data_IF_568089073105
#
_entry.id   IF_568089073105
#
_cell.length_a   1.000
_cell.length_b   1.000
_cell.length_c   1.000
_cell.angle_alpha   90.00
_cell.angle_beta   90.00
_cell.angle_gamma   90.00
#
_symmetry.space_group_name_H-M   'P 1'
#
loop_
_entity.id
_entity.type
_entity.pdbx_description
1 polymer ?
#
# COMPACT_ATOMS: atom_id res chain seq x y z
N UNK A 1 -17.30 17.55 4.51
CA UNK A 1 -16.54 16.26 5.24
C UNK A 1 -15.97 15.56 4.30
N UNK A 2 -14.15 15.35 3.20
CA UNK A 2 -13.45 15.33 4.28
C UNK A 2 -12.81 13.71 4.00
N UNK A 3 -13.10 13.00 3.31
CA UNK A 3 -12.74 11.79 3.18
C UNK A 3 -11.03 11.81 2.49
N UNK A 4 -10.54 12.13 3.50
CA UNK A 4 -8.62 11.47 2.84
C UNK A 4 -8.72 10.38 3.44
N UNK A 5 -8.81 10.10 1.80
CA UNK A 5 -8.43 8.19 1.43
C UNK A 5 -7.10 7.76 2.18
N UNK A 6 -6.97 7.11 3.23
CA UNK A 6 -5.88 7.04 4.21
C UNK A 6 -6.34 5.80 4.16
N UNK A 7 -5.82 4.82 3.40
CA UNK A 7 -6.10 2.90 4.33
C UNK A 7 -5.02 2.63 5.03
N UNK A 8 -5.44 2.64 5.93
CA UNK A 8 -4.87 2.13 7.31
C UNK A 8 -5.29 0.32 7.50
N UNK A 9 -3.71 -0.23 7.01
CA UNK A 9 -3.70 -1.50 7.03
C UNK A 9 -3.97 -2.77 8.00
N UNK A 10 -4.76 -1.97 9.48
CA UNK A 10 -4.79 -3.19 9.88
C UNK A 10 -5.82 -3.80 9.78
N UNK A 11 -6.99 -3.50 9.42
CA UNK A 11 -8.29 -4.75 9.41
C UNK A 11 -8.36 -5.57 8.62
N UNK A 12 -7.83 -5.34 7.56
CA UNK A 12 -8.25 -6.52 6.05
C UNK A 12 -7.22 -7.54 6.09
N UNK A 13 -6.19 -7.33 6.44
CA UNK A 13 -4.83 -8.39 6.40
C UNK A 13 -5.40 -9.65 6.93
N UNK A 14 -6.19 -10.03 8.01
CA UNK A 14 -6.57 -10.79 9.07
C UNK A 14 -7.27 -12.13 8.17
N UNK A 15 -7.75 -11.57 7.14
CA UNK A 15 -9.27 -12.63 6.75
C UNK A 15 -8.18 -12.93 5.37
N UNK A 16 -7.47 -13.02 4.48
CA UNK A 16 -7.22 -13.36 3.76
C UNK A 16 -5.91 -14.80 3.85
N UNK A 17 -5.37 -15.03 5.00
CA UNK A 17 -3.86 -15.94 5.06
C UNK A 17 -3.94 -17.12 5.36
N UNK A 18 -5.90 -17.50 5.54
CA UNK A 18 -6.46 -18.53 5.43
C UNK A 18 -6.56 -20.00 4.28
N UNK A 19 -6.80 -18.97 3.17
CA UNK A 19 -7.52 -19.65 1.98
C UNK A 19 -6.41 -20.39 0.50
N UNK A 20 -4.99 -20.02 1.14
CA UNK A 20 -3.63 -19.93 0.26
C UNK A 20 -3.20 -21.50 0.35
N UNK A 21 -3.43 -22.22 1.83
CA UNK A 21 -2.63 -23.44 2.03
C UNK A 21 -3.67 -24.55 1.32
N UNK A 22 -4.33 -24.95 0.22
CA UNK A 22 -5.46 -25.79 0.07
C UNK A 22 -5.57 -25.65 -1.32
N UNK A 23 -4.69 -25.98 -2.33
CA UNK A 23 -4.94 -26.29 -3.65
C UNK A 23 -4.84 -27.77 -4.04
N UNK A 24 -5.23 -28.41 -3.94
CA UNK A 24 -5.49 -29.85 -4.88
C UNK A 24 -6.10 -29.64 -6.13
N UNK A 25 -5.65 -30.18 -7.50
CA UNK A 25 -6.16 -29.44 -8.31
C UNK A 25 -7.27 -30.51 -8.97
N UNK A 26 -8.68 -30.12 -9.99
CA UNK A 26 -9.37 -30.51 -10.47
C UNK A 26 -10.49 -30.01 -11.18
N UNK A 27 -10.64 -30.50 -12.65
CA UNK A 27 -11.50 -29.40 -13.77
C UNK A 27 -12.75 -30.13 -12.72
N UNK A 28 -14.02 -28.70 -13.63
CA UNK A 28 -14.92 -28.88 -14.53
C UNK A 28 -15.67 -27.27 -14.80
N UNK A 29 -16.00 -27.15 -16.10
CA UNK A 29 -16.95 -26.34 -16.12
C UNK A 29 -18.30 -26.48 -15.77
N UNK A 30 -18.89 -25.56 -15.28
CA UNK A 30 -19.94 -24.95 -15.53
C UNK A 30 -21.15 -23.67 -14.65
N UNK A 31 -21.39 -22.96 -15.93
CA UNK A 31 -22.54 -21.59 -15.36
C UNK A 31 -23.13 -21.66 -14.24
N UNK A 32 -22.63 -20.74 -13.24
CA UNK A 32 -23.78 -20.27 -12.44
C UNK A 32 -23.80 -18.60 -12.24
N UNK A 33 -24.82 -17.86 -12.67
CA UNK A 33 -25.24 -16.70 -12.83
C UNK A 33 -25.81 -16.61 -10.84
N UNK A 34 -25.48 -16.40 -10.44
CA UNK A 34 -26.21 -15.42 -9.32
C UNK A 34 -25.06 -14.91 -8.27
N UNK A 35 -25.44 -13.47 -7.49
CA UNK A 35 -25.33 -12.90 -6.86
C UNK A 35 -24.38 -12.95 -5.95
N UNK A 36 -23.28 -11.36 -6.20
CA UNK A 36 -22.94 -10.93 -5.00
C UNK A 36 -22.13 -9.66 -5.65
N UNK A 37 -23.20 -8.86 -5.69
CA UNK A 37 -23.04 -7.36 -5.96
C UNK A 37 -22.84 -6.79 -4.74
N UNK A 38 -21.37 -6.05 -4.61
CA UNK A 38 -20.75 -5.37 -4.28
C UNK A 38 -20.68 -3.82 -4.80
N UNK A 39 -21.64 -3.44 -5.86
CA UNK A 39 -21.11 -2.05 -6.36
C UNK A 39 -21.99 -1.06 -5.54
N UNK A 40 -21.33 -0.77 -4.58
CA UNK A 40 -21.87 0.94 -3.77
C UNK A 40 -22.36 1.71 -4.94
N UNK A 41 -22.81 2.75 -5.15
CA UNK A 41 -23.16 3.10 -6.48
C UNK A 41 -22.15 4.79 -5.93
N UNK A 42 -21.20 4.97 -6.56
CA UNK A 42 -21.07 6.62 -7.02
C UNK A 42 -21.64 7.44 -6.88
N UNK A 43 -21.88 8.43 -5.74
CA UNK A 43 -23.08 8.89 -5.48
C UNK A 43 -22.17 10.21 -6.34
N UNK A 44 -23.12 11.19 -7.15
CA UNK A 44 -23.36 12.62 -7.16
C UNK A 44 -22.02 13.30 -8.11
N UNK A 45 -22.18 13.63 -9.32
CA UNK A 45 -21.22 14.45 -10.28
C UNK A 45 -20.73 15.82 -9.23
N UNK A 46 -18.89 15.15 -9.10
CA UNK A 46 -17.99 16.68 -8.53
C UNK A 46 -17.30 16.48 -9.47
N UNK A 47 -16.80 17.67 -9.72
CA UNK A 47 -15.51 17.80 -10.55
C UNK A 47 -14.27 16.72 -10.90
N UNK A 48 -14.08 16.58 -11.88
CA UNK A 48 -13.13 15.89 -12.64
C UNK A 48 -11.51 16.06 -12.02
N UNK A 49 -11.10 15.61 -11.12
CA UNK A 49 -10.19 15.31 -9.97
C UNK A 49 -9.80 14.45 -10.13
N UNK A 50 -9.19 13.67 -10.71
CA UNK A 50 -8.73 12.13 -10.66
C UNK A 50 -8.63 11.72 -9.46
N UNK A 51 -9.16 10.58 -9.53
CA UNK A 51 -9.88 9.65 -8.36
C UNK A 51 -8.47 9.63 -7.49
N UNK A 52 -7.56 10.49 -6.77
CA UNK A 52 -6.30 9.83 -5.77
C UNK A 52 -6.37 8.41 -4.90
N UNK A 53 -5.25 7.79 -5.19
CA UNK A 53 -4.70 6.65 -4.72
C UNK A 53 -3.59 6.67 -4.05
N UNK A 54 -3.59 7.32 -2.78
CA UNK A 54 -2.10 7.06 -1.61
C UNK A 54 -1.96 6.35 -1.08
N UNK A 55 -0.59 5.48 -1.07
CA UNK A 55 0.07 4.77 -0.62
C UNK A 55 0.96 5.05 0.41
N UNK A 56 0.96 4.68 1.74
CA UNK A 56 1.86 5.01 2.88
C UNK A 56 2.73 3.77 3.33
N UNK A 57 4.08 4.49 2.73
CA UNK A 57 5.28 3.30 2.75
C UNK A 57 5.82 3.81 3.81
N UNK A 58 6.45 2.66 3.97
CA UNK A 58 7.58 2.08 5.18
C UNK A 58 8.50 2.17 4.76
N UNK A 59 9.83 3.04 5.79
CA UNK A 59 11.34 2.26 5.43
C UNK A 59 12.07 1.97 5.84
N UNK A 60 11.58 1.69 6.90
CA UNK A 60 12.52 0.55 7.57
C UNK A 60 11.21 -0.08 8.88
N UNK A 61 12.42 -1.04 9.37
CA UNK A 61 11.43 -1.49 10.59
C UNK A 61 11.34 -1.19 11.88
N UNK A 62 10.57 -0.78 12.72
CA UNK A 62 11.12 0.40 14.20
C UNK A 62 11.53 1.94 13.41
N UNK A 63 11.86 2.44 14.30
CA UNK A 63 12.21 3.63 13.77
C UNK A 63 13.52 3.98 14.90
N UNK A 64 14.92 4.67 14.52
CA UNK A 64 15.51 5.11 15.11
C UNK A 64 15.66 6.68 15.83
N UNK A 65 15.31 7.44 15.65
CA UNK A 65 14.48 8.83 15.56
C UNK A 65 13.67 8.82 17.73
N UNK A 66 13.32 7.45 17.88
CA UNK A 66 12.55 7.48 18.82
C UNK A 66 11.79 8.27 19.90
N UNK A 67 11.40 9.41 18.23
CA UNK A 67 10.38 10.11 19.05
C UNK A 67 9.10 9.96 20.02
N UNK A 68 9.20 10.71 20.93
CA UNK A 68 8.06 10.65 22.10
C UNK A 68 7.00 10.01 21.96
N UNK A 69 6.22 10.95 20.49
CA UNK A 69 4.94 10.90 20.58
C UNK A 69 4.48 9.40 19.36
N UNK A 70 5.47 9.39 18.75
CA UNK A 70 5.79 8.08 17.93
C UNK A 70 5.49 7.01 17.91
N UNK A 71 4.66 5.93 17.91
CA UNK A 71 4.58 4.76 18.60
C UNK A 71 5.99 3.79 17.92
N UNK A 72 6.08 4.15 16.48
CA UNK A 72 7.02 3.22 15.94
C UNK A 72 8.44 3.92 16.62
N UNK A 73 8.29 5.01 17.17
CA UNK A 73 9.69 5.73 17.62
C UNK A 73 9.99 4.83 19.07
N UNK A 74 8.89 4.60 20.06
CA UNK A 74 8.82 3.95 21.23
C UNK A 74 9.09 2.23 20.95
N UNK A 75 9.03 1.66 20.01
CA UNK A 75 9.66 0.22 19.28
C UNK A 75 10.86 0.42 19.83
N UNK A 76 11.72 1.04 19.24
CA UNK A 76 12.72 1.48 18.63
C UNK A 76 13.12 0.81 16.76
N UNK A 77 14.36 1.16 16.77
CA UNK A 77 14.62 0.56 15.64
C UNK A 77 15.73 -0.93 15.50
N UNK A 78 15.22 -1.83 14.66
CA UNK A 78 15.75 -3.00 14.12
C UNK A 78 16.34 -3.33 13.03
N UNK A 79 15.97 -2.57 11.46
CA UNK A 79 16.70 -2.68 10.26
C UNK A 79 16.00 -1.58 9.39
N UNK A 80 16.88 -1.62 8.67
CA UNK A 80 16.35 -0.81 7.44
C UNK A 80 15.60 -2.09 6.50
N UNK A 81 14.61 -1.54 5.31
CA UNK A 81 14.26 -1.86 3.91
C UNK A 81 15.00 -2.29 3.02
N UNK A 82 14.71 -3.40 2.20
CA UNK A 82 15.74 -3.37 1.14
C UNK A 82 14.58 -2.69 0.09
N UNK A 83 14.99 -1.97 -0.96
CA UNK A 83 14.21 -1.24 -1.86
C UNK A 83 12.79 -2.37 -2.53
N UNK A 84 13.25 -3.45 -2.52
CA UNK A 84 12.09 -4.57 -2.70
C UNK A 84 11.22 -4.26 -2.08
N UNK A 85 11.44 -4.48 -0.68
CA UNK A 85 10.71 -4.51 0.48
C UNK A 85 9.68 -3.34 0.83
N UNK A 86 10.24 -2.08 0.30
CA UNK A 86 9.55 -0.80 0.07
C UNK A 86 9.01 -0.70 -1.28
N UNK A 87 8.97 -1.20 -2.86
CA UNK A 87 8.42 -1.29 -3.52
C UNK A 87 7.14 -2.22 -3.53
N UNK A 88 7.31 -3.69 -3.13
CA UNK A 88 6.60 -4.59 -2.04
C UNK A 88 5.27 -4.19 -1.95
N UNK A 89 5.51 -3.06 -1.01
CA UNK A 89 4.47 -2.55 0.00
C UNK A 89 3.46 -1.96 -1.13
N UNK A 90 3.53 -1.34 -2.09
CA UNK A 90 2.68 -0.76 -2.87
C UNK A 90 1.78 -1.58 -3.90
N UNK A 91 3.01 -2.51 -4.45
CA UNK A 91 2.24 -3.29 -4.95
C UNK A 91 1.32 -4.67 -4.90
N UNK A 92 1.51 -5.03 -3.51
CA UNK A 92 0.88 -5.31 -2.26
C UNK A 92 -0.73 -4.54 -2.27
N UNK A 93 -0.71 -2.95 -2.40
CA UNK A 93 -1.57 -2.69 -1.76
C UNK A 93 -2.61 -2.31 -3.26
N UNK A 94 -1.92 -2.35 -4.29
CA UNK A 94 -2.59 -2.32 -5.83
C UNK A 94 -3.07 -3.89 -5.84
N UNK A 95 -2.82 -4.52 -5.48
CA UNK A 95 -3.15 -6.04 -5.43
C UNK A 95 -4.85 -6.28 -4.30
N UNK A 96 -4.72 -5.47 -3.24
CA UNK A 96 -5.42 -5.66 -2.41
C UNK A 96 -6.95 -4.66 -2.63
N UNK A 97 -6.72 -3.61 -3.48
CA UNK A 97 -7.57 -2.82 -3.31
C UNK A 97 -8.18 -2.94 -4.81
N UNK A 98 -7.46 -3.36 -6.38
CA UNK A 98 -7.49 -3.78 -6.83
C UNK A 98 -7.84 -2.19 -8.35
N UNK A 99 -6.71 -1.75 -7.54
CA UNK A 99 -6.69 0.57 -8.24
C UNK A 99 -5.50 0.32 -8.41
N UNK A 100 -4.82 0.71 -9.17
CA UNK A 100 -3.05 1.47 -9.32
C UNK A 100 -3.03 2.63 -8.64
N UNK A 101 -1.93 2.84 -7.79
CA UNK A 101 -1.27 3.40 -6.68
C UNK A 101 -1.16 4.78 -7.88
N UNK A 102 -1.60 5.96 -7.39
CA UNK A 102 -1.32 7.35 -8.06
C UNK A 102 -0.69 8.32 -7.42
N UNK A 103 0.20 7.87 -5.72
CA UNK A 103 0.99 9.09 -4.73
C UNK A 103 1.48 7.98 -3.54
N UNK A 104 2.61 8.27 -3.39
CA UNK A 104 3.81 7.69 -3.02
C UNK A 104 3.66 8.59 -1.61
N UNK A 105 3.65 8.30 -0.58
CA UNK A 105 3.99 8.92 0.66
C UNK A 105 4.92 8.48 1.87
N UNK A 106 5.92 8.31 2.03
CA UNK A 106 6.85 8.07 2.64
C UNK A 106 6.26 8.54 4.38
N UNK A 107 5.60 8.30 5.15
CA UNK A 107 5.10 8.05 6.33
C UNK A 107 4.67 7.25 6.98
N UNK A 108 5.31 6.10 6.46
CA UNK A 108 4.94 4.46 7.21
C UNK A 108 6.02 4.39 8.70
N UNK A 109 6.64 3.15 8.68
CA UNK A 109 7.51 2.80 9.58
C UNK A 109 8.65 3.81 9.17
N UNK A 110 9.57 4.42 10.35
CA UNK A 110 11.11 4.65 9.93
C UNK A 110 10.92 5.72 9.50
N UNK A 111 12.69 6.28 9.74
CA UNK A 111 12.88 7.75 9.08
C UNK A 111 13.75 7.47 7.63
N UNK A 112 13.17 7.71 6.55
CA UNK A 112 13.46 7.88 4.68
C UNK A 112 14.86 8.40 4.76
N UNK A 113 15.24 9.43 5.20
CA UNK A 113 16.77 9.77 5.03
C UNK A 113 17.65 9.27 5.91
N UNK A 114 17.31 8.34 6.76
CA UNK A 114 17.87 7.12 7.46
C UNK A 114 18.18 5.55 6.52
N UNK A 115 17.25 5.97 5.52
CA UNK A 115 17.52 4.55 4.94
C UNK A 115 17.68 5.63 3.00
N UNK A 116 18.22 6.26 3.01
CA UNK A 116 17.98 7.14 1.91
C UNK A 116 18.52 5.89 0.31
N UNK A 117 19.49 5.50 0.50
CA UNK A 117 20.27 4.42 -0.52
C UNK A 117 19.02 3.83 -1.27
N UNK A 118 18.29 2.57 -0.43
CA UNK A 118 17.19 1.76 -0.48
C UNK A 118 16.14 3.06 -0.89
N UNK A 119 15.69 3.51 -0.56
CA UNK A 119 14.65 4.58 -0.41
C UNK A 119 14.78 5.53 -2.28
N UNK A 120 16.10 5.82 -2.14
CA UNK A 120 16.30 6.37 -3.67
C UNK A 120 16.20 5.05 -5.03
N UNK A 121 16.45 3.86 -4.80
CA UNK A 121 16.38 2.54 -5.07
C UNK A 121 14.89 2.79 -5.58
N UNK A 122 14.17 2.55 -4.44
CA UNK A 122 12.35 2.25 -4.71
C UNK A 122 12.00 3.24 -5.33
N UNK A 123 12.63 4.87 -5.19
CA UNK A 123 11.69 6.14 -5.95
C UNK A 123 12.07 5.60 -7.66
N UNK A 124 13.26 5.45 -7.39
CA UNK A 124 13.39 5.12 -8.93
C UNK A 124 12.56 3.88 -9.71
N UNK A 125 12.78 2.94 -9.21
CA UNK A 125 11.92 1.77 -9.63
C UNK A 125 9.90 2.19 -9.81
N UNK A 126 9.88 2.55 -8.98
CA UNK A 126 8.74 2.99 -8.73
C UNK A 126 8.24 4.69 -9.81
N UNK A 127 9.03 5.31 -9.94
CA UNK A 127 8.90 6.67 -11.06
C UNK A 127 9.37 5.93 -13.04
N UNK A 128 9.64 4.97 -12.75
CA UNK A 128 10.69 4.73 -14.10
C UNK A 128 9.59 3.32 -14.55
N UNK A 129 9.71 2.46 -13.76
CA UNK A 129 9.28 1.55 -13.84
C UNK A 129 7.41 0.93 -13.95
N UNK A 130 7.15 1.58 -12.79
CA UNK A 130 5.79 1.73 -12.29
C UNK A 130 4.88 3.34 -12.94
N UNK A 131 6.00 4.00 -13.12
CA UNK A 131 5.11 5.01 -13.99
C UNK A 131 4.72 6.54 -13.14
N UNK A 132 5.26 6.04 -11.96
CA UNK A 132 4.02 7.11 -10.70
C UNK A 132 5.07 8.39 -10.92
N UNK A 133 4.22 9.46 -11.10
CA UNK A 133 5.01 11.00 -11.60
C UNK A 133 5.91 11.37 -10.65
N UNK A 134 7.30 11.97 -10.40
CA UNK A 134 7.58 12.50 -9.68
C UNK A 134 7.46 13.37 -8.80
N UNK A 135 6.37 14.44 -8.98
CA UNK A 135 5.59 15.23 -7.76
C UNK A 135 4.12 14.33 -7.45
N UNK A 136 4.49 13.12 -7.44
CA UNK A 136 3.43 12.22 -6.24
C UNK A 136 3.87 11.61 -5.57
N UNK A 137 5.48 11.71 -5.27
CA UNK A 137 6.36 11.55 -4.03
C UNK A 137 6.30 12.53 -2.97
N UNK A 138 6.06 12.21 -1.55
CA UNK A 138 6.09 12.94 -0.31
C UNK A 138 6.91 11.99 0.69
#
# INVERSE_FOLDING_TARGET
>A
EGDDGWVRLGSELGAREREKFGRGRSKREKNDKALMNHQTPASSASSKRRARFTVCVSSQVGCAMRCSFCATGKQGFKRNLSAAEIVNQVLALEDVFGRRCTNVVMMGMGEPLMNLKQVLLAHRTLNEDLGIGGRRFT
#
